data_IF_589119174151
#
_entry.id   IF_589119174151
#
_cell.length_a   1.000
_cell.length_b   1.000
_cell.length_c   1.000
_cell.angle_alpha   90.00
_cell.angle_beta   90.00
_cell.angle_gamma   90.00
#
_symmetry.space_group_name_H-M   'P 1'
#
loop_
_entity.id
_entity.type
_entity.pdbx_description
1 polymer ?
#
# COMPACT_ATOMS: atom_id res chain seq x y z
N UNK A 1 -41.97 26.75 -67.21
CA UNK A 1 -42.46 26.24 -65.82
C UNK A 1 -42.22 24.80 -66.03
N UNK A 2 -41.40 24.10 -64.62
CA UNK A 2 -41.08 22.45 -64.84
C UNK A 2 -40.26 21.97 -64.99
N UNK A 3 -39.27 21.49 -64.84
CA UNK A 3 -38.86 21.57 -63.90
C UNK A 3 -38.50 19.28 -63.52
N UNK A 4 -37.05 19.27 -63.29
CA UNK A 4 -36.87 17.74 -62.67
C UNK A 4 -37.02 16.20 -64.07
N UNK A 5 -36.18 15.35 -63.85
CA UNK A 5 -35.68 14.86 -62.89
C UNK A 5 -34.48 13.55 -63.14
N UNK A 6 -33.15 14.45 -62.48
CA UNK A 6 -31.94 14.06 -62.55
C UNK A 6 -32.35 12.71 -61.45
N UNK A 7 -32.28 11.88 -61.91
CA UNK A 7 -31.75 9.96 -61.18
C UNK A 7 -30.53 10.30 -60.39
N UNK A 8 -30.59 10.29 -59.21
CA UNK A 8 -29.15 10.00 -58.25
C UNK A 8 -29.27 8.25 -58.34
N UNK A 9 -28.17 8.52 -58.33
CA UNK A 9 -27.25 6.62 -57.98
C UNK A 9 -27.07 7.05 -56.49
N UNK A 10 -27.63 6.39 -55.78
CA UNK A 10 -27.64 5.23 -54.52
C UNK A 10 -26.33 4.55 -54.61
N UNK A 11 -25.25 4.94 -53.92
CA UNK A 11 -24.22 4.13 -53.73
C UNK A 11 -24.46 3.09 -52.12
N UNK A 12 -24.82 2.07 -52.39
CA UNK A 12 -25.28 1.00 -51.22
C UNK A 12 -24.05 1.08 -50.29
N UNK A 13 -24.97 1.24 -49.08
CA UNK A 13 -24.01 1.30 -47.76
C UNK A 13 -23.76 -0.02 -47.31
N UNK A 14 -22.59 0.07 -47.40
CA UNK A 14 -21.94 -1.05 -46.88
C UNK A 14 -22.48 -1.34 -45.04
N UNK A 15 -23.43 -1.62 -45.06
CA UNK A 15 -23.50 -2.39 -43.39
C UNK A 15 -22.21 -2.69 -42.59
N UNK A 16 -21.13 -1.97 -42.69
CA UNK A 16 -20.19 -2.84 -41.91
C UNK A 16 -20.26 -2.82 -40.63
N UNK A 17 -21.15 -4.65 -40.17
CA UNK A 17 -20.83 -5.33 -38.93
C UNK A 17 -19.60 -5.21 -38.87
N UNK A 18 -19.65 -3.87 -37.43
CA UNK A 18 -18.70 -4.21 -36.77
C UNK A 18 -18.50 -5.76 -36.21
N UNK A 19 -17.03 -6.36 -36.38
CA UNK A 19 -16.90 -7.49 -35.52
C UNK A 19 -17.21 -7.51 -33.97
N UNK A 20 -18.44 -7.96 -33.52
CA UNK A 20 -18.92 -8.15 -32.17
C UNK A 20 -17.70 -8.73 -31.44
N UNK A 21 -17.17 -7.59 -30.05
CA UNK A 21 -15.85 -7.81 -29.46
C UNK A 21 -15.74 -9.03 -29.19
N UNK A 22 -14.29 -9.28 -29.04
CA UNK A 22 -14.47 -10.87 -28.66
C UNK A 22 -14.55 -11.61 -27.36
N UNK A 23 -15.81 -12.28 -26.97
CA UNK A 23 -16.04 -12.36 -25.50
C UNK A 23 -14.87 -13.33 -25.17
N UNK A 24 -14.58 -12.52 -24.03
CA UNK A 24 -13.13 -12.71 -23.09
C UNK A 24 -13.68 -13.38 -22.05
N UNK A 25 -13.04 -14.65 -21.78
CA UNK A 25 -13.19 -15.50 -20.78
C UNK A 25 -12.65 -15.09 -19.98
N UNK A 26 -13.11 -14.82 -18.91
CA UNK A 26 -12.58 -14.26 -17.30
C UNK A 26 -12.30 -15.56 -16.60
N UNK A 27 -11.55 -15.89 -15.76
CA UNK A 27 -11.15 -17.06 -15.09
C UNK A 27 -11.40 -16.38 -13.71
N UNK A 28 -11.66 -17.36 -12.63
CA UNK A 28 -11.39 -17.32 -11.20
C UNK A 28 -9.93 -17.21 -10.50
N UNK A 29 -9.81 -15.90 -9.37
CA UNK A 29 -8.11 -16.24 -9.35
C UNK A 29 -7.41 -17.43 -8.48
N UNK A 30 -8.21 -18.57 -8.60
CA UNK A 30 -7.14 -19.38 -8.37
C UNK A 30 -6.37 -19.75 -9.71
N UNK A 31 -7.14 -19.61 -10.83
CA UNK A 31 -6.23 -19.88 -12.62
C UNK A 31 -5.24 -18.94 -12.33
N UNK A 32 -5.08 -17.79 -12.19
CA UNK A 32 -4.36 -16.87 -12.47
C UNK A 32 -2.41 -17.22 -12.42
N UNK A 33 -2.58 -18.18 -10.95
CA UNK A 33 -0.95 -18.80 -11.52
C UNK A 33 -0.60 -19.33 -12.90
N UNK A 34 -1.65 -20.16 -13.77
CA UNK A 34 -1.52 -20.45 -15.18
C UNK A 34 -1.48 -19.23 -16.22
N UNK A 35 -1.77 -18.22 -15.83
CA UNK A 35 -1.50 -16.96 -16.81
C UNK A 35 -0.06 -16.34 -16.99
N UNK A 36 0.03 -16.53 -18.35
CA UNK A 36 1.62 -16.20 -18.83
C UNK A 36 1.92 -14.99 -18.17
N UNK A 37 1.22 -13.79 -17.84
CA UNK A 37 1.96 -13.09 -17.08
C UNK A 37 1.71 -13.36 -15.67
N UNK A 38 1.07 -13.97 -15.12
CA UNK A 38 1.63 -13.71 -13.60
C UNK A 38 2.55 -14.18 -13.00
N UNK A 39 3.07 -13.74 -11.97
CA UNK A 39 4.39 -13.20 -11.05
C UNK A 39 5.42 -12.34 -12.49
N UNK A 40 4.89 -11.99 -13.67
CA UNK A 40 5.62 -11.41 -14.31
C UNK A 40 5.48 -10.28 -15.01
N UNK A 41 6.84 -8.95 -14.99
CA UNK A 41 7.12 -7.71 -15.13
C UNK A 41 6.32 -7.95 -16.68
N UNK A 42 5.12 -7.07 -16.85
CA UNK A 42 4.39 -6.50 -18.29
C UNK A 42 4.47 -4.93 -18.56
N UNK A 43 5.13 -5.01 -19.37
CA UNK A 43 5.52 -3.72 -20.39
C UNK A 43 4.33 -3.17 -21.07
N UNK A 44 3.71 -2.12 -20.12
CA UNK A 44 2.40 -1.56 -21.00
C UNK A 44 2.45 -0.22 -21.17
N UNK A 45 1.69 0.86 -21.86
CA UNK A 45 2.17 2.06 -22.11
C UNK A 45 0.50 2.56 -21.02
N UNK A 46 1.45 3.79 -20.56
CA UNK A 46 0.16 4.26 -19.62
C UNK A 46 -1.33 4.79 -20.46
N UNK A 47 -1.48 5.15 -21.36
CA UNK A 47 -2.64 4.24 -21.64
C UNK A 47 -3.68 3.20 -22.15
N UNK A 48 -2.72 2.21 -22.28
CA UNK A 48 -3.41 1.21 -22.19
C UNK A 48 -3.88 0.68 -20.29
N UNK A 49 -3.32 1.08 -19.69
CA UNK A 49 -3.66 1.33 -18.66
C UNK A 49 -4.91 1.53 -17.46
N UNK A 50 -5.14 2.57 -18.72
CA UNK A 50 -7.01 3.33 -18.28
C UNK A 50 -7.83 2.19 -19.52
N UNK A 51 -7.42 1.92 -20.07
CA UNK A 51 -8.41 0.70 -20.93
C UNK A 51 -8.39 -0.42 -20.10
N UNK A 52 -7.91 -1.20 -19.23
CA UNK A 52 -7.83 -1.79 -18.08
C UNK A 52 -9.52 -2.06 -17.60
N UNK A 53 -10.24 -2.66 -17.66
CA UNK A 53 -11.06 -3.00 -16.59
C UNK A 53 -10.61 -3.58 -15.37
N UNK A 54 -11.24 -3.07 -14.49
CA UNK A 54 -11.44 -3.80 -12.98
C UNK A 54 -12.83 -4.21 -12.77
N UNK A 55 -12.80 -5.55 -12.54
CA UNK A 55 -14.14 -6.11 -12.02
C UNK A 55 -14.13 -5.65 -10.18
N UNK A 56 -15.34 -5.27 -9.62
CA UNK A 56 -15.49 -5.34 -8.45
C UNK A 56 -15.50 -6.71 -7.93
N UNK A 57 -14.81 -6.61 -6.90
CA UNK A 57 -14.43 -8.43 -5.75
C UNK A 57 -13.06 -8.61 -6.55
N UNK A 58 -12.29 -8.59 -7.62
CA UNK A 58 -11.09 -8.81 -7.67
C UNK A 58 -9.95 -8.43 -6.98
N UNK A 59 -9.92 -8.94 -5.74
CA UNK A 59 -9.35 -8.46 -4.63
C UNK A 59 -7.28 -8.05 -5.04
N UNK A 60 -7.26 -7.14 -5.55
CA UNK A 60 -5.87 -6.39 -5.23
C UNK A 60 -5.21 -6.99 -6.18
N UNK A 61 -4.92 -7.59 -7.30
CA UNK A 61 -3.91 -8.29 -8.36
C UNK A 61 -2.81 -7.45 -8.90
N UNK A 62 -1.75 -7.41 -7.94
CA UNK A 62 -0.80 -6.41 -8.19
C UNK A 62 -0.42 -6.26 -9.49
N UNK A 63 -1.10 -5.61 -10.07
CA UNK A 63 -0.33 -5.94 -11.86
C UNK A 63 1.19 -4.91 -12.09
N UNK A 64 2.18 -6.23 -12.26
CA UNK A 64 3.63 -5.57 -12.09
C UNK A 64 3.80 -4.44 -13.44
N UNK A 65 4.36 -3.38 -13.29
CA UNK A 65 4.58 -2.91 -14.47
C UNK A 65 5.47 -1.90 -14.54
N UNK A 66 5.88 -2.29 -16.17
CA UNK A 66 7.21 -1.69 -16.66
C UNK A 66 6.24 0.05 -17.58
N UNK A 67 6.75 1.09 -16.90
CA UNK A 67 5.77 2.64 -17.70
C UNK A 67 7.18 3.38 -17.93
N UNK A 68 6.89 3.90 -19.55
CA UNK A 68 7.73 4.96 -19.74
C UNK A 68 7.14 6.37 -19.55
N UNK A 69 7.39 6.95 -18.90
CA UNK A 69 6.78 8.74 -18.39
C UNK A 69 8.05 8.85 -18.62
N UNK A 70 7.34 10.18 -19.68
CA UNK A 70 8.41 11.81 -19.56
C UNK A 70 7.74 12.90 -18.63
N UNK A 71 8.78 13.54 -17.35
CA UNK A 71 8.00 14.58 -16.73
C UNK A 71 7.26 15.82 -17.15
N UNK A 72 6.77 16.54 -17.64
CA UNK A 72 6.69 17.67 -17.78
C UNK A 72 6.63 18.92 -17.03
N UNK A 73 6.87 19.73 -17.12
CA UNK A 73 6.95 20.98 -16.29
C UNK A 73 4.99 21.35 -16.57
N UNK A 74 4.80 20.96 -15.01
CA UNK A 74 3.35 21.67 -14.50
C UNK A 74 3.82 22.62 -14.23
N UNK A 75 2.87 23.79 -15.09
CA UNK A 75 2.86 25.32 -14.55
C UNK A 75 1.92 25.52 -13.69
N UNK A 76 2.38 25.86 -12.66
CA UNK A 76 1.52 26.56 -12.07
C UNK A 76 0.38 27.46 -12.30
N UNK A 77 -0.98 27.28 -12.43
CA UNK A 77 -2.13 28.14 -12.90
C UNK A 77 -2.29 29.34 -12.08
N UNK A 78 -1.10 30.26 -12.65
CA UNK A 78 -1.29 31.64 -12.56
C UNK A 78 -0.90 32.86 -13.59
N UNK A 79 -2.55 33.11 -13.79
CA UNK A 79 -2.59 33.76 -15.14
C UNK A 79 -2.55 33.07 -16.41
N UNK A 80 -3.64 33.64 -17.14
CA UNK A 80 -4.19 33.70 -18.53
C UNK A 80 -3.31 34.19 -19.44
N UNK A 81 -3.01 33.88 -20.18
CA UNK A 81 -2.74 34.30 -21.43
C UNK A 81 -2.62 33.61 -22.76
N UNK A 82 -3.28 33.89 -23.66
CA UNK A 82 -3.59 32.67 -24.98
C UNK A 82 -2.29 33.04 -26.00
N UNK A 83 -1.81 31.80 -26.06
CA UNK A 83 -1.05 31.84 -27.42
C UNK A 83 -1.85 30.65 -28.08
N UNK A 84 -2.11 30.61 -29.20
CA UNK A 84 -2.46 29.62 -30.19
C UNK A 84 -1.07 29.08 -30.93
N UNK A 85 -0.80 27.48 -30.66
CA UNK A 85 0.00 27.20 -31.76
C UNK A 85 -0.73 25.41 -32.06
N UNK A 86 -1.15 25.50 -33.35
CA UNK A 86 -1.53 23.82 -33.63
C UNK A 86 -0.16 23.54 -33.80
N UNK A 87 -0.35 22.14 -32.93
CA UNK A 87 0.36 20.66 -33.39
C UNK A 87 0.14 19.64 -32.77
N UNK A 88 -0.51 18.74 -33.70
CA UNK A 88 -1.16 17.70 -33.59
C UNK A 88 -0.33 16.53 -33.37
N UNK A 89 -0.69 15.51 -32.56
CA UNK A 89 0.29 14.20 -32.65
C UNK A 89 1.01 14.28 -30.91
N UNK A 90 1.47 14.95 -30.32
CA UNK A 90 2.21 14.85 -29.06
C UNK A 90 0.99 14.58 -27.68
N UNK A 91 0.42 12.81 -27.52
CA UNK A 91 -0.13 12.81 -26.44
C UNK A 91 1.05 12.32 -25.40
N UNK A 92 1.07 13.57 -24.29
CA UNK A 92 1.75 13.89 -22.96
C UNK A 92 1.24 13.28 -21.94
N UNK A 93 1.87 12.13 -21.07
CA UNK A 93 1.15 11.96 -20.05
C UNK A 93 1.81 12.70 -18.64
N UNK A 94 1.23 13.08 -17.58
CA UNK A 94 1.97 13.89 -16.67
C UNK A 94 1.96 12.77 -15.54
N UNK A 95 3.14 11.97 -14.94
CA UNK A 95 3.24 11.72 -13.76
C UNK A 95 3.85 12.78 -12.88
N UNK A 96 3.00 12.74 -11.77
CA UNK A 96 3.11 13.79 -10.25
C UNK A 96 3.57 13.23 -9.56
N UNK A 97 4.94 13.51 -9.20
CA UNK A 97 5.49 12.96 -8.14
C UNK A 97 5.08 13.99 -7.18
N UNK A 98 4.63 13.81 -6.14
CA UNK A 98 3.51 14.71 -5.09
C UNK A 98 5.28 14.82 -4.12
N UNK A 99 5.47 16.07 -3.91
CA UNK A 99 6.73 16.28 -3.14
C UNK A 99 6.23 17.80 -2.76
N UNK A 100 5.51 18.20 -1.89
CA UNK A 100 4.86 19.56 -1.34
C UNK A 100 5.85 20.19 -0.30
N UNK A 101 6.82 20.85 -0.71
CA UNK A 101 7.63 21.75 0.20
C UNK A 101 6.79 22.74 0.67
N UNK A 102 6.35 23.14 1.83
CA UNK A 102 5.87 24.74 2.74
C UNK A 102 6.92 25.63 2.40
N UNK A 103 6.93 26.96 2.51
CA UNK A 103 8.02 27.49 2.82
C UNK A 103 7.43 28.17 3.97
N UNK A 104 8.38 27.65 5.28
CA UNK A 104 8.85 28.49 6.28
C UNK A 104 9.45 27.26 7.76
N UNK A 105 10.54 27.86 8.62
CA UNK A 105 10.93 27.18 9.66
C UNK A 105 11.81 26.29 10.15
N UNK A 106 13.34 27.01 9.95
CA UNK A 106 13.72 25.93 10.37
C UNK A 106 14.00 25.05 11.31
N UNK A 107 13.83 23.76 10.51
CA UNK A 107 13.57 22.37 11.86
C UNK A 107 14.61 21.39 11.04
N UNK A 108 15.77 21.03 11.55
CA UNK A 108 16.67 20.31 10.78
C UNK A 108 15.82 19.22 9.78
N UNK A 109 16.14 18.92 9.09
CA UNK A 109 15.37 18.66 7.72
C UNK A 109 15.32 17.71 7.43
N UNK A 110 14.49 16.13 8.25
CA UNK A 110 14.56 15.50 8.03
C UNK A 110 14.52 14.58 6.62
N UNK A 111 15.33 13.84 6.06
CA UNK A 111 16.18 13.19 4.81
C UNK A 111 14.76 12.49 4.84
N UNK A 112 13.61 12.80 4.04
CA UNK A 112 12.40 11.72 3.63
C UNK A 112 13.34 11.15 2.56
N UNK A 113 13.51 9.48 3.21
CA UNK A 113 14.22 8.70 2.42
C UNK A 113 12.67 7.57 1.55
N UNK A 114 12.88 8.03 -0.10
CA UNK A 114 11.99 7.06 -0.57
C UNK A 114 12.69 5.32 -0.81
N UNK A 115 11.26 4.67 -0.44
CA UNK A 115 11.21 3.38 0.27
C UNK A 115 10.89 2.40 -1.10
N UNK A 116 11.81 1.52 -1.58
CA UNK A 116 10.70 0.56 -2.71
C UNK A 116 10.02 -0.54 -2.01
N UNK A 117 8.60 -0.61 -2.29
CA UNK A 117 7.46 -1.16 -2.16
C UNK A 117 7.75 -2.49 -1.80
N UNK A 118 8.82 -3.07 -2.57
CA UNK A 118 8.77 -4.87 -2.30
C UNK A 118 9.87 -5.15 -1.52
N UNK A 119 10.73 -4.22 -1.38
CA UNK A 119 12.37 -4.69 -0.45
C UNK A 119 12.61 -3.73 0.65
N UNK A 120 11.64 -2.59 0.75
CA UNK A 120 11.82 -1.33 1.67
C UNK A 120 13.57 -0.90 1.62
N UNK A 121 14.18 -1.15 0.47
CA UNK A 121 15.03 -0.02 0.37
C UNK A 121 15.03 1.17 -0.33
N UNK A 122 16.07 1.63 0.13
CA UNK A 122 15.91 3.36 -0.61
C UNK A 122 16.30 3.05 -1.78
N UNK A 123 15.05 4.51 -2.35
CA UNK A 123 15.49 4.39 -3.89
C UNK A 123 15.79 6.28 -3.87
N UNK A 124 17.32 6.87 -4.38
CA UNK A 124 17.11 7.87 -5.11
C UNK A 124 16.60 7.90 -6.32
N UNK A 125 15.95 9.31 -6.12
CA UNK A 125 14.87 9.88 -7.31
C UNK A 125 15.85 11.35 -7.72
N UNK A 126 16.63 11.75 -7.11
CA UNK A 126 17.24 12.93 -7.37
C UNK A 126 17.51 13.37 -8.63
N UNK A 127 17.66 12.01 -9.44
CA UNK A 127 18.05 12.38 -10.91
C UNK A 127 16.61 12.24 -11.64
N UNK A 128 15.37 12.46 -11.23
CA UNK A 128 14.50 12.52 -12.05
C UNK A 128 13.88 14.03 -12.16
N UNK A 129 14.63 14.35 -13.07
CA UNK A 129 14.34 15.81 -13.70
C UNK A 129 13.40 15.79 -14.50
N UNK A 130 12.90 17.07 -14.37
CA UNK A 130 11.97 17.37 -15.77
C UNK A 130 12.72 17.30 -16.80
N UNK A 131 11.64 16.64 -18.05
CA UNK A 131 11.93 16.52 -19.35
C UNK A 131 13.38 14.64 -19.01
N UNK A 132 13.73 14.28 -18.18
CA UNK A 132 14.10 13.22 -18.26
C UNK A 132 13.34 11.78 -18.74
N UNK A 133 13.46 11.05 -19.37
CA UNK A 133 12.56 9.73 -19.95
C UNK A 133 13.44 8.68 -18.75
N UNK A 134 12.01 7.87 -18.87
CA UNK A 134 12.60 6.60 -17.61
C UNK A 134 11.44 5.58 -17.57
N UNK A 135 11.95 4.77 -17.59
CA UNK A 135 11.56 3.44 -17.25
C UNK A 135 11.11 2.91 -16.11
N UNK A 136 10.06 3.53 -15.57
CA UNK A 136 9.48 2.50 -14.30
C UNK A 136 9.05 1.32 -14.09
N UNK A 137 9.52 0.69 -12.94
CA UNK A 137 8.70 -0.80 -12.75
C UNK A 137 8.52 -0.52 -11.39
N UNK A 138 7.05 -0.78 -11.43
CA UNK A 138 6.29 -1.08 -9.98
C UNK A 138 4.73 -2.05 -9.70
N UNK A 139 4.45 -1.90 -8.47
CA UNK A 139 3.04 -2.29 -8.36
C UNK A 139 2.03 -1.33 -8.72
N UNK A 140 1.18 -2.04 -9.45
CA UNK A 140 -0.04 -1.03 -9.77
C UNK A 140 -1.14 -1.48 -8.71
N UNK A 141 -1.67 -0.21 -8.28
CA UNK A 141 -2.90 0.11 -6.79
C UNK A 141 -3.94 0.71 -7.81
N UNK A 142 -5.17 -0.23 -8.44
CA UNK A 142 -6.47 0.79 -8.01
C UNK A 142 -7.21 1.07 -6.63
N UNK A 143 -7.72 2.26 -6.95
CA UNK A 143 -8.70 3.28 -6.16
C UNK A 143 -10.14 3.26 -7.10
N UNK A 144 -11.26 2.82 -6.13
CA UNK A 144 -12.46 3.52 -6.73
C UNK A 144 -12.45 4.88 -6.11
N UNK A 145 -12.69 5.93 -7.06
CA UNK A 145 -12.69 7.54 -6.92
C UNK A 145 -13.44 7.88 -5.90
N UNK A 146 -14.85 6.89 -5.71
CA UNK A 146 -15.67 7.32 -4.23
C UNK A 146 -14.83 6.95 -3.14
N UNK A 147 -14.22 6.75 -2.88
CA UNK A 147 -13.48 6.08 -1.49
C UNK A 147 -12.06 6.99 -1.22
N UNK A 148 -11.54 7.54 -2.50
CA UNK A 148 -10.28 8.53 -2.17
C UNK A 148 -10.62 9.52 -0.55
N UNK A 149 -10.56 9.60 0.63
CA UNK A 149 -9.69 10.87 1.39
C UNK A 149 -8.06 10.77 1.15
N UNK A 150 -7.92 12.02 0.70
CA UNK A 150 -6.43 12.33 0.70
C UNK A 150 -6.20 12.19 1.68
N UNK A 151 -4.65 11.42 2.07
CA UNK A 151 -4.02 11.00 3.26
C UNK A 151 -3.59 12.41 4.30
N UNK A 152 -4.20 12.11 4.89
CA UNK A 152 -3.79 13.01 6.11
C UNK A 152 -2.22 13.27 6.17
N UNK A 153 -1.54 13.82 6.46
CA UNK A 153 -0.06 14.71 6.09
C UNK A 153 0.73 13.79 7.06
N UNK A 154 0.10 12.50 7.85
CA UNK A 154 1.40 12.20 8.71
C UNK A 154 1.60 10.47 8.69
N UNK A 155 1.46 10.11 7.00
CA UNK A 155 1.72 8.89 7.26
C UNK A 155 2.88 8.13 6.19
N UNK A 156 4.32 7.48 6.85
CA UNK A 156 5.59 7.30 6.09
C UNK A 156 5.40 6.59 4.35
N UNK A 157 6.16 7.73 3.69
CA UNK A 157 7.29 6.50 2.86
C UNK A 157 6.94 5.75 1.42
N UNK A 158 5.33 5.91 1.05
CA UNK A 158 5.20 5.29 -0.06
C UNK A 158 5.22 6.64 -1.47
N UNK A 159 5.90 6.01 -2.10
CA UNK A 159 5.81 6.98 -3.54
C UNK A 159 4.94 6.26 -4.51
N UNK A 160 3.64 7.27 -4.39
CA UNK A 160 2.73 7.14 -5.38
C UNK A 160 2.77 7.91 -6.29
N UNK A 161 2.98 7.31 -7.93
CA UNK A 161 3.01 7.84 -9.02
C UNK A 161 1.57 8.10 -9.42
N UNK A 162 0.93 9.06 -9.47
CA UNK A 162 -0.12 9.17 -10.18
C UNK A 162 -0.20 9.22 -11.52
N UNK A 163 -0.39 8.61 -12.33
CA UNK A 163 -0.98 8.59 -13.60
C UNK A 163 -2.53 9.36 -14.15
N UNK A 164 -2.32 10.51 -14.07
CA UNK A 164 -4.00 11.28 -14.87
C UNK A 164 -3.89 11.23 -16.48
N UNK A 165 -4.86 10.85 -16.90
CA UNK A 165 -5.27 10.74 -18.60
C UNK A 165 -5.18 12.78 -19.02
N UNK A 166 -4.69 12.72 -19.98
CA UNK A 166 -4.61 14.55 -20.59
C UNK A 166 -5.84 14.93 -20.89
N UNK A 167 -6.74 13.90 -21.43
CA UNK A 167 -8.08 14.24 -21.74
C UNK A 167 -9.44 13.62 -20.67
N UNK A 168 -10.40 14.19 -20.53
CA UNK A 168 -11.35 14.09 -19.53
C UNK A 168 -12.13 12.28 -20.72
N UNK A 169 -12.25 11.33 -20.09
CA UNK A 169 -12.52 10.12 -20.58
C UNK A 169 -14.13 9.95 -19.70
N UNK A 170 -15.03 9.09 -20.87
CA UNK A 170 -16.22 9.69 -20.68
C UNK A 170 -16.85 8.88 -19.03
N UNK A 171 -17.74 9.41 -18.65
CA UNK A 171 -18.13 9.15 -16.84
C UNK A 171 -18.18 7.72 -16.54
N UNK A 172 -17.64 6.78 -16.82
CA UNK A 172 -17.20 5.24 -16.58
C UNK A 172 -16.72 5.42 -15.01
N UNK A 173 -17.06 4.61 -14.21
CA UNK A 173 -16.49 4.38 -13.18
C UNK A 173 -15.00 4.70 -13.11
N UNK A 174 -14.67 6.10 -12.78
CA UNK A 174 -12.90 6.85 -12.43
C UNK A 174 -12.50 5.74 -12.01
N UNK A 175 -11.62 4.98 -12.39
CA UNK A 175 -10.82 4.23 -11.53
C UNK A 175 -9.29 5.21 -11.07
N UNK A 176 -9.13 4.96 -10.12
CA UNK A 176 -7.80 6.32 -9.84
C UNK A 176 -6.21 4.83 -10.09
N UNK A 177 -5.24 5.03 -10.75
CA UNK A 177 -4.23 3.93 -10.49
C UNK A 177 -3.11 4.70 -10.22
N UNK A 178 -2.52 4.20 -9.12
CA UNK A 178 -1.30 4.94 -8.44
C UNK A 178 -0.67 3.29 -8.03
N UNK A 179 0.85 3.68 -9.04
CA UNK A 179 2.37 2.96 -9.04
C UNK A 179 2.87 3.22 -8.34
N UNK A 180 2.83 2.28 -7.17
CA UNK A 180 4.34 2.37 -6.55
C UNK A 180 5.47 1.61 -6.98
N UNK A 181 6.42 2.71 -6.85
CA UNK A 181 7.87 2.71 -7.22
C UNK A 181 8.50 1.72 -6.79
N UNK A 182 9.12 0.52 -7.52
CA UNK A 182 10.09 -0.36 -7.09
C UNK A 182 11.65 0.04 -7.78
N UNK A 183 11.46 0.44 -8.61
CA UNK A 183 12.62 1.04 -9.19
C UNK A 183 12.79 1.11 -10.49
N UNK A 184 13.44 2.61 -11.04
CA UNK A 184 13.64 2.95 -12.21
C UNK A 184 14.49 2.99 -13.27
N UNK A 185 14.99 3.16 -14.39
CA UNK A 185 15.88 3.23 -15.48
C UNK A 185 16.11 4.86 -16.12
N UNK A 186 17.26 5.14 -16.02
CA UNK A 186 16.76 6.42 -17.02
C UNK A 186 17.42 5.84 -18.58
N UNK A 187 16.71 6.48 -19.16
CA UNK A 187 16.73 6.02 -20.75
C UNK A 187 17.54 7.37 -21.55
N UNK A 188 19.02 7.01 -21.58
CA UNK A 188 19.65 8.62 -22.15
C UNK A 188 19.38 8.76 -23.80
N UNK A 189 19.08 7.83 -24.22
CA UNK A 189 19.03 8.16 -25.94
C UNK A 189 17.76 7.94 -26.30
N UNK A 190 17.22 8.34 -27.87
CA UNK A 190 16.10 7.74 -28.34
C UNK A 190 16.21 6.10 -28.57
N UNK A 191 17.67 5.90 -29.17
CA UNK A 191 17.68 4.56 -29.27
C UNK A 191 17.10 3.70 -28.31
N UNK A 192 17.65 4.04 -27.02
CA UNK A 192 17.05 3.05 -25.72
C UNK A 192 15.67 3.24 -25.55
N UNK A 193 14.97 4.28 -26.01
CA UNK A 193 13.39 4.66 -25.84
C UNK A 193 12.65 3.43 -26.92
N UNK A 194 13.26 3.46 -28.25
CA UNK A 194 12.84 2.87 -29.17
C UNK A 194 13.15 1.40 -28.64
N UNK A 195 14.09 0.77 -28.57
CA UNK A 195 14.33 -0.72 -27.69
C UNK A 195 12.96 -0.89 -26.72
N UNK A 196 13.17 0.02 -26.25
CA UNK A 196 11.55 -0.02 -24.90
C UNK A 196 10.54 -0.09 -25.51
N UNK A 197 10.54 0.64 -26.63
CA UNK A 197 8.74 0.24 -27.38
C UNK A 197 8.81 -0.65 -28.18
N UNK A 198 10.02 -1.54 -28.71
CA UNK A 198 9.71 -2.63 -29.15
C UNK A 198 9.64 -3.77 -28.45
N UNK A 199 10.20 -4.03 -27.07
CA UNK A 199 10.20 -4.75 -26.21
C UNK A 199 8.37 -4.75 -25.89
N UNK A 200 7.68 -3.84 -25.58
CA UNK A 200 6.78 -3.39 -25.24
C UNK A 200 5.24 -4.01 -26.24
N UNK A 201 5.38 -3.82 -27.41
CA UNK A 201 5.25 -4.12 -28.71
C UNK A 201 5.32 -5.15 -28.80
N UNK A 202 6.23 -6.52 -28.71
CA UNK A 202 6.47 -7.78 -28.93
C UNK A 202 5.78 -8.10 -27.67
N UNK A 203 5.53 -7.94 -26.74
CA UNK A 203 4.64 -8.30 -25.64
C UNK A 203 3.57 -8.20 -25.27
N UNK A 204 2.93 -6.78 -26.45
CA UNK A 204 1.60 -6.57 -26.90
C UNK A 204 1.04 -7.69 -27.52
N UNK A 205 1.83 -7.82 -28.69
CA UNK A 205 1.35 -8.96 -29.95
C UNK A 205 1.71 -10.10 -30.03
N UNK A 206 2.19 -10.61 -28.93
CA UNK A 206 2.80 -12.22 -28.26
C UNK A 206 2.00 -12.84 -26.98
N UNK A 207 1.80 -11.55 -26.14
CA UNK A 207 1.28 -12.14 -24.94
C UNK A 207 -0.19 -11.26 -24.73
N UNK A 208 -0.19 -10.00 -24.73
CA UNK A 208 -1.97 -9.19 -23.83
C UNK A 208 -2.59 -9.33 -25.25
N UNK A 209 -2.17 -9.18 -26.45
CA UNK A 209 -3.32 -9.34 -27.66
C UNK A 209 -3.93 -11.00 -27.98
N UNK A 210 -3.73 -12.03 -27.85
CA UNK A 210 -3.89 -12.91 -27.47
C UNK A 210 -4.82 -13.37 -26.29
N UNK A 211 -6.02 -13.83 -26.98
CA UNK A 211 -7.08 -14.24 -25.89
C UNK A 211 -6.10 -15.54 -24.99
N UNK A 212 -6.70 -15.34 -23.51
CA UNK A 212 -6.06 -16.24 -22.50
C UNK A 212 -7.44 -17.26 -22.38
N UNK A 213 -6.84 -18.78 -22.57
CA UNK A 213 -7.85 -19.81 -22.75
C UNK A 213 -6.96 -21.00 -21.83
N UNK A 214 -7.78 -21.66 -21.22
CA UNK A 214 -7.86 -22.47 -20.26
C UNK A 214 -8.99 -23.73 -20.64
N UNK A 215 -7.99 -24.78 -20.60
CA UNK A 215 -9.29 -26.45 -20.90
C UNK A 215 -10.48 -26.14 -19.62
N UNK A 216 -11.23 -26.91 -19.91
CA UNK A 216 -11.61 -27.66 -18.40
C UNK A 216 -11.08 -28.09 -17.50
N UNK A 217 -10.47 -29.08 -18.17
CA UNK A 217 -10.10 -30.01 -17.35
C UNK A 217 -8.21 -29.17 -16.30
N UNK A 218 -7.88 -28.32 -17.65
CA UNK A 218 -6.62 -26.89 -16.15
C UNK A 218 -7.61 -26.47 -15.46
N UNK A 219 -8.61 -25.70 -15.57
CA UNK A 219 -9.60 -25.03 -14.86
C UNK A 219 -9.77 -25.79 -13.50
N UNK A 220 -10.52 -27.17 -13.51
CA UNK A 220 -11.08 -28.32 -12.43
C UNK A 220 -9.17 -28.45 -11.52
N UNK A 221 -8.21 -28.99 -12.67
CA UNK A 221 -7.33 -29.28 -11.62
C UNK A 221 -6.58 -28.23 -10.69
N UNK A 222 -7.02 -26.61 -11.31
CA UNK A 222 -6.31 -25.64 -10.47
C UNK A 222 -7.15 -24.77 -9.40
N UNK A 223 -8.25 -25.65 -9.26
CA UNK A 223 -9.38 -25.24 -8.44
C UNK A 223 -8.79 -26.40 -7.35
N UNK A 224 -9.14 -27.46 -7.81
CA UNK A 224 -8.18 -28.91 -6.63
C UNK A 224 -7.72 -28.41 -6.08
N UNK A 225 -6.22 -28.17 -6.96
CA UNK A 225 -4.99 -27.54 -6.14
C UNK A 225 -5.24 -26.56 -4.78
N UNK A 226 -5.88 -25.35 -5.80
CA UNK A 226 -6.25 -24.25 -4.82
C UNK A 226 -7.46 -24.54 -3.44
N UNK A 227 -8.18 -26.03 -3.30
CA UNK A 227 -8.98 -26.26 -2.44
C UNK A 227 -8.26 -26.99 -1.34
N UNK A 228 -6.91 -27.51 -1.69
CA UNK A 228 -5.91 -28.92 -0.93
C UNK A 228 -5.12 -27.50 -0.78
N UNK A 229 -4.68 -26.59 -1.32
CA UNK A 229 -3.47 -25.14 -0.39
C UNK A 229 -4.55 -24.60 0.48
N UNK A 230 -6.10 -24.02 0.52
CA UNK A 230 -6.75 -24.11 1.48
C UNK A 230 -7.06 -24.55 2.79
N UNK A 231 -7.48 -25.81 2.45
CA UNK A 231 -7.30 -26.71 3.69
C UNK A 231 -5.95 -26.96 4.29
N UNK A 232 -4.74 -27.19 3.80
CA UNK A 232 -3.59 -26.73 4.38
C UNK A 232 -3.11 -25.44 4.96
N UNK A 233 -3.22 -24.95 4.31
CA UNK A 233 -3.50 -23.20 5.02
C UNK A 233 -4.24 -23.54 6.78
N UNK A 234 -5.63 -23.69 6.46
CA UNK A 234 -6.26 -23.46 7.98
C UNK A 234 -5.68 -24.61 8.51
N UNK A 235 -5.73 -25.59 8.43
CA UNK A 235 -5.28 -26.82 9.34
C UNK A 235 -3.23 -25.95 9.77
N UNK A 236 -2.97 -25.32 9.08
CA UNK A 236 -1.43 -24.79 9.41
C UNK A 236 -1.68 -23.77 10.74
N UNK A 237 -2.99 -22.99 10.17
CA UNK A 237 -3.59 -21.72 10.91
C UNK A 237 -4.07 -22.10 12.00
N UNK A 238 -5.11 -23.47 12.55
CA UNK A 238 -5.71 -24.01 13.64
C UNK A 238 -4.46 -24.57 14.45
N UNK A 239 -3.40 -25.35 14.17
CA UNK A 239 -2.24 -25.37 14.44
C UNK A 239 -1.33 -24.17 15.62
N UNK A 240 -0.99 -23.49 14.95
CA UNK A 240 -0.50 -22.49 15.35
C UNK A 240 -1.33 -21.21 16.35
N UNK A 241 -2.83 -21.52 16.03
CA UNK A 241 -3.77 -20.88 16.81
C UNK A 241 -3.96 -22.04 18.64
N UNK A 242 -3.92 -23.33 18.28
CA UNK A 242 -3.81 -23.88 20.01
C UNK A 242 -2.40 -24.38 20.21
N UNK A 243 -1.29 -24.34 19.53
CA UNK A 243 -0.31 -23.68 19.83
C UNK A 243 -0.16 -22.59 20.82
N UNK A 244 -0.87 -21.76 20.60
CA UNK A 244 -0.38 -20.03 21.22
C UNK A 244 -1.29 -20.15 22.01
N UNK A 245 -2.62 -20.80 22.23
CA UNK A 245 -3.32 -21.03 23.31
C UNK A 245 -2.81 -21.90 24.27
N UNK A 246 -2.05 -22.02 24.36
CA UNK A 246 -1.47 -23.52 25.38
C UNK A 246 -0.24 -22.76 26.07
N UNK A 247 0.36 -22.12 25.09
CA UNK A 247 1.68 -21.28 25.79
C UNK A 247 1.40 -20.10 26.54
N UNK A 248 -0.30 -19.53 25.85
CA UNK A 248 -1.00 -18.47 27.13
C UNK A 248 -0.75 -19.16 27.93
N UNK A 249 -1.74 -20.08 27.86
CA UNK A 249 -2.68 -20.97 29.51
C UNK A 249 -1.24 -21.38 30.38
N UNK A 250 -0.21 -21.76 29.72
CA UNK A 250 1.38 -22.15 30.87
C UNK A 250 1.81 -20.95 31.38
N UNK A 251 1.77 -19.54 30.30
CA UNK A 251 2.33 -18.52 31.21
C UNK A 251 1.33 -17.70 32.02
N UNK A 252 0.25 -18.27 31.46
CA UNK A 252 -1.32 -17.67 32.99
C UNK A 252 -0.48 -18.67 34.36
N UNK A 253 -0.87 -19.97 33.72
CA UNK A 253 -0.38 -20.26 35.29
C UNK A 253 1.09 -20.23 35.89
N UNK A 254 2.11 -19.35 35.03
CA UNK A 254 3.42 -19.33 35.81
C UNK A 254 2.94 -17.93 36.48
N UNK A 255 2.42 -16.92 36.00
CA UNK A 255 2.19 -15.62 36.44
C UNK A 255 1.41 -15.91 37.43
N UNK A 256 0.26 -16.39 37.84
CA UNK A 256 -0.33 -17.01 39.24
C UNK A 256 0.28 -17.85 40.33
N UNK A 257 1.14 -18.58 39.98
CA UNK A 257 1.94 -19.46 40.78
C UNK A 257 3.00 -18.08 41.53
N UNK A 258 3.63 -17.30 40.56
CA UNK A 258 4.59 -16.58 41.03
C UNK A 258 3.98 -14.99 41.59
N UNK A 259 2.83 -14.96 41.34
CA UNK A 259 2.01 -14.27 42.16
C UNK A 259 1.55 -14.44 43.98
N UNK A 260 1.40 -15.52 43.84
CA UNK A 260 0.91 -16.49 45.20
C UNK A 260 2.31 -16.21 45.76
N UNK A 261 3.70 -16.52 45.10
CA UNK A 261 4.76 -17.08 45.96
C UNK A 261 5.06 -15.47 46.70
N UNK A 262 4.85 -14.28 45.92
CA UNK A 262 5.29 -13.00 45.89
C UNK A 262 4.67 -12.59 47.24
N UNK A 263 2.93 -13.33 47.15
CA UNK A 263 2.13 -12.92 47.58
C UNK A 263 2.18 -13.56 49.36
N UNK A 264 3.03 -14.73 49.32
CA UNK A 264 3.27 -15.44 50.49
C UNK A 264 4.48 -15.02 51.07
N UNK A 265 5.72 -14.29 50.11
CA UNK A 265 6.31 -13.32 50.91
C UNK A 265 6.11 -12.27 51.89
N UNK A 266 4.92 -11.89 50.70
CA UNK A 266 4.67 -10.34 51.69
C UNK A 266 4.19 -9.99 52.80
N UNK A 267 3.19 -11.32 52.60
CA UNK A 267 2.42 -11.87 54.22
C UNK A 267 3.33 -11.83 55.46
N UNK A 268 4.42 -12.56 55.15
CA UNK A 268 5.52 -13.08 56.26
C UNK A 268 6.23 -11.75 56.43
N UNK A 269 7.11 -10.81 55.71
CA UNK A 269 7.46 -9.64 55.49
C UNK A 269 6.19 -8.73 56.90
N UNK A 270 5.15 -8.86 56.31
CA UNK A 270 3.92 -7.75 57.21
C UNK A 270 4.20 -8.46 58.03
N UNK A 271 3.62 -9.63 59.05
CA UNK A 271 4.03 -9.98 60.44
C UNK A 271 5.13 -9.86 60.70
N UNK A 272 6.42 -9.56 60.32
CA UNK A 272 7.99 -9.18 60.82
C UNK A 272 7.41 -8.27 61.18
N UNK A 273 7.45 -6.48 59.91
CA UNK A 273 6.52 -5.82 60.19
C UNK A 273 6.38 -5.24 61.70
N UNK A 274 4.81 -5.67 61.38
CA UNK A 274 3.87 -5.85 62.84
C UNK A 274 4.70 -6.06 63.66
N UNK A 275 5.62 -6.88 64.30
CA UNK A 275 6.44 -7.22 65.60
C UNK A 275 7.08 -6.34 65.45
N UNK A 276 7.82 -5.75 64.51
CA UNK A 276 9.19 -4.81 64.94
C UNK A 276 8.19 -3.58 65.46
N UNK A 277 7.29 -2.77 64.88
CA UNK A 277 5.81 -1.57 65.20
C UNK A 277 6.00 -1.92 66.48
N UNK A 278 5.40 -2.90 67.09
CA UNK A 278 4.84 -3.66 68.21
C UNK A 278 6.34 -2.66 68.85
N UNK A 279 7.41 -3.90 69.32
CA UNK A 279 8.58 -3.65 69.65
C UNK A 279 8.91 -2.41 69.75
N UNK A 280 8.73 -1.57 68.62
CA UNK A 280 9.39 -0.25 68.56
C UNK A 280 8.63 0.27 69.61
N UNK A 281 6.94 0.35 69.46
CA UNK A 281 6.21 0.81 70.16
C UNK A 281 6.03 0.94 72.09
N UNK A 282 6.91 -0.45 72.40
CA UNK A 282 6.66 -0.97 73.56
C UNK A 282 8.10 0.07 73.93
N UNK A 283 9.48 -0.02 73.01
CA UNK A 283 10.13 0.80 73.97
C UNK A 283 10.01 1.93 73.78
N UNK A 284 9.40 2.38 73.04
CA UNK A 284 8.84 4.12 72.84
C UNK A 284 8.41 4.63 74.69
N UNK A 285 6.88 3.40 74.82
CA UNK A 285 6.68 3.79 76.03
C UNK A 285 7.41 3.26 77.79
N UNK A 286 7.69 2.36 77.04
CA UNK A 286 9.30 2.58 78.32
C UNK A 286 9.90 3.61 78.21
N UNK A 287 10.75 4.18 77.39
CA UNK A 287 10.99 5.28 77.63
C UNK A 287 10.77 6.27 77.88
N UNK A 288 9.27 6.60 77.45
CA UNK A 288 8.28 7.92 78.17
C UNK A 288 8.50 7.91 79.70
N UNK A 289 8.01 6.65 79.85
CA UNK A 289 7.84 6.67 81.49
C UNK A 289 9.12 6.48 82.09
N UNK A 290 10.46 5.96 82.00
CA UNK A 290 11.58 6.17 82.01
C UNK A 290 11.59 7.96 82.66
N UNK A 291 11.46 8.72 81.35
CA UNK A 291 11.44 10.38 81.45
C UNK A 291 10.65 10.73 82.13
N UNK A 292 9.30 10.35 82.49
CA UNK A 292 8.08 10.61 83.65
C UNK A 292 9.07 10.50 85.12
N UNK A 293 9.51 9.28 84.93
CA UNK A 293 10.06 8.92 86.28
C UNK A 293 11.22 9.87 86.67
N UNK A 294 12.16 9.92 86.33
CA UNK A 294 12.96 11.03 86.04
C UNK A 294 13.24 12.56 86.33
N UNK A 295 12.07 13.27 85.96
CA UNK A 295 11.20 14.59 85.87
C UNK A 295 10.59 14.46 87.44
N UNK A 296 9.99 13.64 87.78
CA UNK A 296 9.47 13.43 89.59
C UNK A 296 10.24 13.84 90.09
N UNK A 297 11.62 12.64 89.97
CA UNK A 297 12.43 12.66 91.01
C UNK A 297 13.00 14.26 90.90
N UNK A 298 13.33 14.79 89.87
CA UNK A 298 14.30 15.91 89.91
C UNK A 298 13.81 16.96 90.25
N UNK A 299 11.74 17.14 89.99
CA UNK A 299 11.14 17.91 90.69
C UNK A 299 11.14 17.95 92.17
N UNK A 300 11.23 16.72 92.78
CA UNK A 300 11.28 16.46 94.00
C UNK A 300 12.29 17.14 95.23
N UNK A 301 13.31 17.31 94.57
CA UNK A 301 14.97 17.60 95.06
C UNK A 301 15.03 18.91 94.43
N UNK A 302 14.08 19.92 94.20
CA UNK A 302 14.54 21.30 94.30
C UNK A 302 12.95 22.05 94.74
N UNK A 303 12.50 21.34 95.93
CA UNK A 303 12.03 22.29 97.03
C UNK A 303 12.70 22.11 98.54
#
# INVERSE_FOLDING_TARGET
MGSSALTKHGAPLLDTHLPSRPQLTFYPSYCYRASPTYGAWVKIRAADLYRLTTRAGDDNSGVTLQVNCAKRKTVTPAVQQEVHSEDDDKIGFAAVAHQYATPSTTRPLATSHHVTASTSSPIDISSLQPCTRVKVKGILYTLPISKYTPPSINRTEAMNVMILPSNPLPPRERFRYILNLDRFQILPDLASELRFWNERTSMLTEILCLPWHLTQEEVRSLKEVAEEEAYKRQNRAARLSASQRLRAERARRKVERDEAKLRKRWLKEEVLRKAEDERVRRLNQAFQERLMSQRSRNGSAGR
#
